data_IF_685481307685
#
_entry.id   IF_685481307685
#
_cell.length_a   1.000
_cell.length_b   1.000
_cell.length_c   1.000
_cell.angle_alpha   90.00
_cell.angle_beta   90.00
_cell.angle_gamma   90.00
#
_symmetry.space_group_name_H-M   'P 1'
#
loop_
_entity.id
_entity.type
_entity.pdbx_description
1 polymer ?
#
# COMPACT_ATOMS: atom_id res chain seq x y z
N UNK A 1 15.85 22.76 -9.52
CA UNK A 1 15.21 23.33 -8.93
C UNK A 1 13.94 22.17 -8.50
N UNK A 2 13.77 21.75 -7.31
CA UNK A 2 13.19 20.78 -7.14
C UNK A 2 11.50 20.96 -7.04
N UNK A 3 11.28 20.99 -8.00
CA UNK A 3 9.55 21.51 -8.36
C UNK A 3 8.75 21.24 -7.14
N UNK A 4 7.86 22.56 -7.02
CA UNK A 4 7.03 22.54 -5.70
C UNK A 4 5.50 22.22 -5.82
N UNK A 5 5.96 20.99 -6.26
CA UNK A 5 4.56 19.65 -6.26
C UNK A 5 4.08 19.25 -5.62
N UNK A 6 2.67 19.60 -5.33
CA UNK A 6 2.08 19.29 -4.00
C UNK A 6 2.29 17.64 -3.58
N UNK A 7 2.98 17.33 -1.97
CA UNK A 7 2.87 16.05 -1.75
C UNK A 7 1.65 15.69 -0.70
N UNK A 8 1.75 14.95 -0.80
CA UNK A 8 -0.15 14.26 -0.17
C UNK A 8 0.66 12.55 0.68
N UNK A 9 0.06 12.72 1.75
CA UNK A 9 0.51 11.47 2.58
C UNK A 9 -0.62 10.57 2.72
N UNK A 10 -0.94 9.29 2.48
CA UNK A 10 -1.88 8.70 2.72
C UNK A 10 -1.50 7.19 3.60
N UNK A 11 -2.30 7.43 5.14
CA UNK A 11 -2.25 6.32 5.89
C UNK A 11 -3.06 5.17 5.50
N UNK A 12 -2.64 3.82 4.96
CA UNK A 12 -3.96 3.05 5.15
C UNK A 12 -3.78 2.18 6.70
N UNK A 13 -4.83 1.98 6.96
CA UNK A 13 -5.14 1.45 8.17
C UNK A 13 -5.89 0.00 7.93
N UNK A 14 -4.48 -1.18 8.03
CA UNK A 14 -5.38 -2.74 7.76
C UNK A 14 -4.80 -3.87 8.22
N UNK A 15 -4.61 -3.22 9.61
CA UNK A 15 -3.58 -4.03 10.67
C UNK A 15 -4.61 -3.80 11.97
N UNK A 16 -5.06 -4.32 12.76
CA UNK A 16 -5.54 -3.63 14.38
C UNK A 16 -4.27 -4.74 15.27
N UNK A 17 -4.27 -4.35 16.66
CA UNK A 17 -3.30 -4.29 17.48
C UNK A 17 -4.49 -4.66 18.87
N UNK A 18 -4.03 -5.69 19.47
CA UNK A 18 -4.32 -6.48 20.33
C UNK A 18 -3.67 -7.17 21.36
N UNK A 19 -3.24 -5.97 22.72
CA UNK A 19 -2.14 -6.74 23.16
C UNK A 19 -2.30 -8.17 24.27
N UNK A 20 -3.68 -8.44 23.90
CA UNK A 20 -3.90 -9.77 24.40
C UNK A 20 -3.52 -11.01 23.76
N UNK A 21 -2.76 -10.98 22.44
CA UNK A 21 -2.90 -12.32 21.58
C UNK A 21 -0.85 -12.91 21.77
N UNK A 22 -0.84 -13.59 21.35
CA UNK A 22 0.81 -14.12 21.21
C UNK A 22 1.58 -13.26 20.61
N UNK A 23 0.94 -12.98 19.28
CA UNK A 23 1.04 -12.20 18.30
C UNK A 23 0.60 -10.30 18.34
N UNK A 24 0.39 -9.53 18.88
CA UNK A 24 0.29 -8.96 18.98
C UNK A 24 -0.76 -7.83 17.66
N UNK A 25 0.15 -7.91 16.56
CA UNK A 25 -0.28 -7.14 15.66
C UNK A 25 -0.95 -8.55 14.81
N UNK A 26 -2.12 -7.57 13.70
CA UNK A 26 -3.01 -8.50 13.22
C UNK A 26 -2.19 -8.91 11.88
N UNK A 27 -2.31 -9.71 10.87
CA UNK A 27 -2.15 -10.42 9.79
C UNK A 27 -2.64 -8.67 9.01
N UNK A 28 -2.78 -8.58 7.54
CA UNK A 28 -2.84 -7.15 6.79
C UNK A 28 -4.09 -8.06 6.23
N UNK A 29 -5.32 -7.12 6.27
CA UNK A 29 -6.74 -7.03 5.90
C UNK A 29 -6.27 -6.85 4.54
N UNK A 30 -6.89 -7.76 3.53
CA UNK A 30 -7.18 -7.90 2.57
C UNK A 30 -8.31 -6.67 1.97
N UNK A 31 -9.50 -7.08 2.38
CA UNK A 31 -10.58 -5.98 2.15
C UNK A 31 -10.61 -4.56 2.40
N UNK A 32 -9.61 -4.51 3.95
CA UNK A 32 -9.34 -2.96 4.26
C UNK A 32 -8.38 -2.51 3.42
N UNK A 33 -6.86 -2.99 3.24
CA UNK A 33 -6.43 -2.93 2.02
C UNK A 33 -7.01 -2.18 0.77
N UNK A 34 -7.89 -3.16 0.08
CA UNK A 34 -8.62 -2.97 -0.94
C UNK A 34 -9.40 -1.62 -0.80
N UNK A 35 -10.37 -1.25 0.50
CA UNK A 35 -11.03 -0.31 0.27
C UNK A 35 -9.67 0.87 0.01
N UNK A 36 -8.67 1.05 0.95
CA UNK A 36 -7.95 2.13 1.15
C UNK A 36 -7.22 2.37 -0.08
N UNK A 37 -6.69 1.40 -1.07
CA UNK A 37 -6.27 1.70 -2.36
C UNK A 37 -7.14 2.26 -3.28
N UNK A 38 -8.77 1.65 -3.25
CA UNK A 38 -9.96 2.81 -3.64
C UNK A 38 -9.99 4.06 -3.28
N UNK A 39 -9.71 4.41 -2.34
CA UNK A 39 -9.70 5.89 -1.94
C UNK A 39 -8.61 6.26 -2.12
N UNK A 40 -7.62 6.07 -2.15
CA UNK A 40 -5.92 6.75 -2.59
C UNK A 40 -5.67 7.03 -3.95
N UNK A 41 -6.23 6.00 -4.68
CA UNK A 41 -6.25 6.01 -6.58
C UNK A 41 -7.70 6.61 -6.77
N UNK A 42 -8.36 6.50 -6.36
CA UNK A 42 -9.90 7.95 -6.44
C UNK A 42 -8.95 8.80 -6.16
N UNK A 43 -8.39 9.72 -5.10
CA UNK A 43 -8.28 10.65 -4.84
C UNK A 43 -6.82 11.66 -6.05
N UNK A 44 -6.10 10.22 -5.84
CA UNK A 44 -4.67 10.23 -7.15
C UNK A 44 -5.32 10.63 -8.12
N UNK A 45 -6.02 10.27 -8.98
CA UNK A 45 -6.75 10.96 -9.99
C UNK A 45 -7.18 12.05 -10.19
N UNK A 46 -7.44 12.34 -9.17
CA UNK A 46 -8.17 13.72 -9.10
C UNK A 46 -7.25 14.64 -8.99
N UNK A 47 -6.28 14.20 -8.65
CA UNK A 47 -5.02 15.64 -8.31
C UNK A 47 -4.14 15.33 -9.22
N UNK A 48 -4.13 14.58 -10.41
CA UNK A 48 -3.08 13.88 -11.31
C UNK A 48 -1.82 13.45 -10.46
N UNK A 49 -1.68 12.74 -9.87
CA UNK A 49 -0.57 12.41 -8.57
C UNK A 49 -0.51 11.07 -9.37
N UNK A 50 0.46 10.40 -8.55
CA UNK A 50 1.17 9.45 -8.69
C UNK A 50 1.15 8.83 -7.58
N UNK A 51 1.21 7.60 -6.84
CA UNK A 51 1.27 6.92 -5.60
C UNK A 51 2.69 6.29 -5.48
N UNK A 52 3.34 6.52 -4.47
CA UNK A 52 4.48 5.92 -4.43
C UNK A 52 4.27 5.35 -2.72
N UNK A 53 5.23 4.34 -2.75
CA UNK A 53 4.46 3.16 -1.98
C UNK A 53 6.06 1.63 -1.17
N UNK A 54 6.12 1.85 0.00
CA UNK A 54 6.85 0.64 0.51
C UNK A 54 6.14 -0.80 0.17
N UNK A 55 6.91 -1.81 -0.34
CA UNK A 55 6.34 -3.10 -0.61
C UNK A 55 5.71 -3.39 0.60
N UNK A 56 4.48 -4.21 0.82
CA UNK A 56 3.92 -4.73 1.94
C UNK A 56 4.29 -5.82 1.85
N UNK A 57 4.30 -6.26 3.45
CA UNK A 57 4.82 -7.75 3.50
C UNK A 57 5.52 -7.98 2.85
N UNK A 58 7.08 -7.45 3.28
CA UNK A 58 8.67 -7.72 2.90
C UNK A 58 9.28 -8.94 4.36
N UNK A 59 8.86 -9.46 5.06
CA UNK A 59 9.32 -10.06 6.63
C UNK A 59 9.32 -11.73 6.64
N UNK A 60 8.36 -12.41 5.64
CA UNK A 60 9.01 -13.74 6.13
C UNK A 60 7.93 -14.69 4.51
N UNK A 61 9.22 -15.76 4.12
CA UNK A 61 8.29 -16.54 2.58
C UNK A 61 7.13 -16.83 2.49
N UNK A 62 5.98 -16.54 3.48
CA UNK A 62 4.94 -16.71 3.24
C UNK A 62 4.17 -15.76 2.26
N UNK A 63 4.98 -14.51 2.26
CA UNK A 63 4.94 -13.24 1.52
C UNK A 63 4.92 -13.29 0.27
N UNK A 64 5.16 -14.49 -0.81
CA UNK A 64 4.92 -14.70 -1.85
C UNK A 64 3.34 -14.65 -2.43
N UNK A 65 2.67 -15.16 -1.68
CA UNK A 65 1.33 -15.53 -1.89
C UNK A 65 0.64 -13.97 -1.90
N UNK A 66 0.62 -13.58 -0.40
CA UNK A 66 -0.06 -12.59 -0.05
C UNK A 66 0.39 -11.03 -1.06
N UNK A 67 1.74 -11.22 -1.45
CA UNK A 67 2.62 -10.11 -2.26
C UNK A 67 1.51 -9.99 -3.65
N UNK A 68 1.30 -11.01 -4.70
CA UNK A 68 0.65 -11.61 -5.61
C UNK A 68 -0.50 -11.17 -5.38
N UNK A 69 -1.68 -11.34 -4.34
CA UNK A 69 -2.66 -10.36 -4.16
C UNK A 69 -2.93 -9.24 -4.06
N UNK A 70 -1.92 -8.61 -3.21
CA UNK A 70 -1.43 -7.02 -3.22
C UNK A 70 -0.96 -6.27 -4.81
N UNK A 71 -0.11 -7.48 -5.29
CA UNK A 71 0.20 -6.86 -6.17
C UNK A 71 -0.83 -6.66 -7.70
N UNK A 72 -1.81 -7.73 -7.70
CA UNK A 72 -3.17 -7.68 -8.17
C UNK A 72 -3.79 -6.93 -7.89
N UNK A 73 -4.38 -6.22 -7.07
CA UNK A 73 -5.25 -5.41 -6.19
C UNK A 73 -4.61 -3.61 -6.95
N UNK A 74 -2.99 -3.89 -6.93
CA UNK A 74 -2.49 -2.29 -7.58
C UNK A 74 -2.39 -2.47 -8.48
N UNK A 75 -2.21 -3.34 -9.57
CA UNK A 75 -2.87 -3.37 -10.93
C UNK A 75 -4.45 -2.86 -11.61
N UNK A 76 -4.80 -3.51 -10.58
CA UNK A 76 -6.49 -3.24 -11.17
C UNK A 76 -6.57 -1.66 -10.77
N UNK A 77 -5.95 -1.05 -9.54
CA UNK A 77 -6.34 0.16 -9.24
C UNK A 77 -5.54 1.17 -10.19
N UNK A 78 -4.86 0.67 -10.40
CA UNK A 78 -3.41 1.52 -11.04
C UNK A 78 -4.31 1.75 -12.92
N UNK A 79 -4.70 0.67 -13.28
CA UNK A 79 -5.36 0.46 -14.40
C UNK A 79 -7.30 1.20 -14.22
N UNK A 80 -7.85 1.12 -13.32
CA UNK A 80 -8.79 2.13 -13.34
C UNK A 80 -9.10 3.12 -13.39
N UNK A 81 -8.16 3.62 -12.32
CA UNK A 81 -8.00 5.28 -12.67
C UNK A 81 -6.50 6.02 -12.83
N UNK A 82 -6.25 5.23 -14.38
CA UNK A 82 -4.97 5.76 -15.21
C UNK A 82 -3.96 6.25 -14.24
N UNK A 83 -3.55 5.83 -12.91
CA UNK A 83 -2.64 6.26 -12.20
C UNK A 83 -1.21 5.51 -12.25
N UNK A 84 -0.03 6.80 -11.95
CA UNK A 84 0.98 5.74 -11.78
C UNK A 84 1.03 5.31 -10.05
N UNK A 85 1.48 3.67 -9.74
CA UNK A 85 2.04 3.70 -8.78
C UNK A 85 3.59 2.74 -8.68
N UNK A 86 3.94 3.52 -7.72
CA UNK A 86 5.63 3.22 -7.96
C UNK A 86 5.63 2.06 -6.40
N UNK A 87 6.35 1.05 -6.17
CA UNK A 87 6.42 -0.01 -5.45
C UNK A 87 7.74 -0.10 -5.14
N UNK A 88 8.08 0.90 -3.61
CA UNK A 88 9.82 0.20 -3.32
C UNK A 88 10.62 -0.75 -2.62
N UNK A 89 11.23 -1.49 -3.33
CA UNK A 89 11.89 -2.71 -2.48
C UNK A 89 13.22 -2.02 -1.59
N UNK A 90 12.72 -1.93 -0.41
CA UNK A 90 14.22 -1.24 0.52
C UNK A 90 14.24 -2.60 1.74
N UNK A 91 15.37 -2.70 1.72
CA UNK A 91 15.80 -3.65 2.87
C UNK A 91 16.41 -2.71 4.00
N UNK A 92 15.49 -2.45 5.21
CA UNK A 92 16.43 -1.83 5.96
C UNK A 92 17.73 -2.28 6.62
N UNK A 93 19.02 -1.41 6.53
CA UNK A 93 19.92 -1.95 6.70
C UNK A 93 20.29 -2.50 8.78
N UNK A 94 20.38 -3.60 8.83
CA UNK A 94 20.29 -3.94 10.17
C UNK A 94 21.50 -3.61 10.60
#
# INVERSE_FOLDING_TARGET
MESDTPRWVALAVVQSYNSRRKVPRSEISIPDLEACLFKASFAAAQNSASIHMPRIGYQDQADRSQWYTVERLLRKYATVFGIKIYVYYYRRSS
#
